data_IF_290140592284
#
_entry.id   IF_290140592284
#
_cell.length_a   1.000
_cell.length_b   1.000
_cell.length_c   1.000
_cell.angle_alpha   90.00
_cell.angle_beta   90.00
_cell.angle_gamma   90.00
#
_symmetry.space_group_name_H-M   'P 1'
#
loop_
_entity.id
_entity.type
_entity.pdbx_description
1 polymer ?
#
# COMPACT_ATOMS: atom_id res chain seq x y z
N UNK A 1 3.56 -18.27 -5.73
CA UNK A 1 4.45 -18.01 -4.88
C UNK A 1 4.55 -16.58 -5.11
N UNK A 2 4.89 -15.47 -3.54
CA UNK A 2 5.16 -14.15 -4.01
C UNK A 2 6.58 -13.71 -4.33
N UNK A 3 6.71 -12.66 -5.41
CA UNK A 3 7.69 -12.22 -6.00
C UNK A 3 7.92 -10.63 -5.37
N UNK A 4 8.90 -10.39 -4.72
CA UNK A 4 9.27 -8.68 -4.63
C UNK A 4 10.27 -8.47 -5.01
N UNK A 5 10.22 -6.96 -5.54
CA UNK A 5 11.35 -6.26 -6.53
C UNK A 5 11.24 -4.70 -5.69
N UNK A 6 12.26 -4.25 -6.25
CA UNK A 6 12.43 -2.99 -6.20
C UNK A 6 12.98 -2.48 -7.87
N UNK A 7 11.75 -1.64 -8.05
CA UNK A 7 11.87 -1.60 -9.32
C UNK A 7 12.19 0.59 -9.27
N UNK A 8 12.84 1.15 -10.62
CA UNK A 8 12.86 2.54 -10.47
C UNK A 8 11.49 2.84 -11.38
N UNK A 9 11.29 4.11 -10.61
CA UNK A 9 9.95 4.69 -11.03
C UNK A 9 10.33 5.35 -12.64
N UNK A 10 9.54 4.69 -13.70
CA UNK A 10 9.54 5.46 -15.16
C UNK A 10 8.69 6.34 -15.20
N UNK A 11 8.99 7.68 -15.18
CA UNK A 11 7.93 9.11 -15.03
C UNK A 11 7.86 9.19 -16.63
N UNK A 12 6.43 8.99 -17.44
CA UNK A 12 6.32 9.45 -18.72
C UNK A 12 6.38 11.00 -18.96
N UNK A 13 6.30 11.86 -18.14
CA UNK A 13 6.12 13.14 -18.19
C UNK A 13 7.20 14.14 -19.06
N UNK A 14 8.22 13.05 -19.34
CA UNK A 14 9.53 13.54 -20.12
C UNK A 14 10.26 14.23 -18.83
N UNK A 15 9.85 14.84 -17.52
CA UNK A 15 11.09 15.14 -16.54
C UNK A 15 11.79 14.37 -15.67
N UNK A 16 12.95 13.79 -16.27
CA UNK A 16 14.04 13.05 -15.52
C UNK A 16 13.63 13.76 -13.84
N UNK A 17 13.95 13.51 -13.01
CA UNK A 17 13.78 13.32 -11.46
C UNK A 17 15.38 13.38 -10.96
N UNK A 18 16.06 14.11 -10.73
CA UNK A 18 17.50 14.44 -10.52
C UNK A 18 17.52 13.26 -9.52
N UNK A 19 16.43 12.84 -8.50
CA UNK A 19 16.62 11.58 -7.77
C UNK A 19 15.89 10.44 -8.37
N UNK A 20 16.58 9.01 -8.19
CA UNK A 20 16.32 8.09 -8.24
C UNK A 20 14.79 7.54 -7.35
N UNK A 21 13.56 7.35 -8.10
CA UNK A 21 12.29 7.03 -7.50
C UNK A 21 12.81 5.77 -7.58
N UNK A 22 12.48 4.88 -6.41
CA UNK A 22 12.07 3.72 -6.32
C UNK A 22 11.12 3.13 -5.97
N UNK A 23 9.99 1.96 -6.40
CA UNK A 23 8.97 1.21 -5.80
C UNK A 23 9.13 0.12 -5.41
N UNK A 24 8.36 0.03 -4.40
CA UNK A 24 8.81 -1.49 -3.72
C UNK A 24 7.50 -2.33 -4.62
N UNK A 25 7.48 -3.34 -5.58
CA UNK A 25 6.36 -4.37 -5.75
C UNK A 25 6.41 -5.53 -5.76
N UNK A 26 5.26 -5.92 -4.89
CA UNK A 26 4.59 -7.00 -4.90
C UNK A 26 3.76 -7.77 -5.40
N UNK A 27 4.00 -8.85 -5.94
CA UNK A 27 3.35 -10.02 -6.65
C UNK A 27 2.76 -10.90 -6.06
N UNK A 28 1.32 -11.16 -5.68
CA UNK A 28 0.66 -12.33 -5.32
C UNK A 28 -0.48 -12.47 -5.23
N UNK A 29 -1.25 -13.79 -5.05
CA UNK A 29 -2.79 -13.83 -5.69
C UNK A 29 -2.93 -13.68 -6.84
N UNK A 30 -2.22 -12.78 -7.82
CA UNK A 30 -2.46 -12.72 -9.87
C UNK A 30 -2.91 -11.32 -9.38
N UNK A 31 -2.29 -10.50 -8.71
CA UNK A 31 -2.32 -8.89 -8.24
C UNK A 31 -1.05 -8.76 -8.37
N UNK A 32 -1.23 -7.01 -8.00
CA UNK A 32 0.48 -6.49 -8.31
C UNK A 32 0.21 -5.63 -7.78
N UNK A 33 0.73 -5.47 -6.42
CA UNK A 33 1.19 -4.00 -5.00
C UNK A 33 2.05 -3.53 -5.90
N UNK A 34 2.00 -1.84 -5.66
CA UNK A 34 2.89 -0.97 -6.17
C UNK A 34 2.98 -0.13 -4.62
N UNK A 35 4.06 -0.04 -4.22
CA UNK A 35 4.46 0.97 -2.75
C UNK A 35 5.52 2.01 -3.23
N UNK A 36 5.36 3.51 -3.04
CA UNK A 36 6.42 4.36 -3.08
C UNK A 36 6.84 4.63 -1.88
N UNK A 37 6.45 4.41 -0.84
CA UNK A 37 7.16 4.17 0.44
C UNK A 37 7.08 3.01 1.50
N UNK A 38 7.91 2.78 2.07
CA UNK A 38 7.39 1.85 3.32
C UNK A 38 6.69 2.13 4.42
N UNK A 39 6.03 3.40 4.42
CA UNK A 39 4.84 3.70 5.43
C UNK A 39 3.47 3.29 4.67
N UNK A 40 3.59 3.46 3.35
CA UNK A 40 2.46 3.12 2.67
C UNK A 40 2.24 1.37 2.50
N UNK A 41 3.39 0.74 2.37
CA UNK A 41 3.15 -0.64 3.00
C UNK A 41 3.15 -0.76 3.94
N UNK A 42 3.28 -0.29 5.04
CA UNK A 42 3.17 -0.65 6.43
C UNK A 42 1.60 -0.49 6.63
N UNK A 43 0.72 0.52 6.37
CA UNK A 43 -0.58 1.26 6.14
C UNK A 43 -1.19 -0.41 5.25
N UNK A 44 -1.23 -0.69 4.35
CA UNK A 44 -1.47 -2.01 3.52
C UNK A 44 -1.40 -3.22 4.35
N UNK A 45 -0.56 -3.39 5.64
CA UNK A 45 -0.36 -4.57 6.48
C UNK A 45 -1.92 -4.24 7.42
N UNK A 46 -1.43 -2.86 7.75
CA UNK A 46 -2.37 -2.87 9.19
C UNK A 46 -3.90 -2.81 8.39
N UNK A 47 -4.54 -2.65 6.80
CA UNK A 47 -5.67 -2.84 6.67
C UNK A 47 -6.02 -4.21 6.52
N UNK A 48 -4.94 -5.26 5.80
CA UNK A 48 -5.47 -6.46 5.63
C UNK A 48 -5.34 -7.54 6.75
N UNK A 49 -4.60 -6.86 7.93
CA UNK A 49 -4.62 -7.79 9.11
C UNK A 49 -6.05 -7.62 9.81
N UNK A 50 -6.83 -6.71 9.42
CA UNK A 50 -8.20 -6.48 9.91
C UNK A 50 -9.72 -7.57 8.86
N UNK A 51 -9.53 -8.68 9.03
CA UNK A 51 -10.58 -9.46 8.97
C UNK A 51 -12.03 -9.13 8.81
N UNK A 52 -12.96 -8.46 9.56
CA UNK A 52 -13.72 -7.87 9.56
C UNK A 52 -13.49 -5.95 9.32
N UNK A 53 -14.23 -5.60 8.36
CA UNK A 53 -14.38 -4.25 7.84
C UNK A 53 -15.63 -3.21 8.04
N UNK A 54 -15.44 -2.09 8.75
CA UNK A 54 -16.64 -1.91 8.34
C UNK A 54 -17.25 -1.38 6.45
N UNK A 55 -18.35 -1.45 6.76
CA UNK A 55 -18.59 -1.37 5.05
C UNK A 55 -19.11 -0.27 4.58
N UNK A 56 -18.63 0.87 5.53
CA UNK A 56 -18.72 1.96 5.22
C UNK A 56 -17.07 2.80 4.69
N UNK A 57 -17.58 3.84 4.45
CA UNK A 57 -16.06 4.49 4.05
C UNK A 57 -15.98 5.62 5.90
N UNK A 58 -14.61 5.96 5.66
CA UNK A 58 -14.03 6.60 6.58
C UNK A 58 -14.58 8.10 6.83
N UNK A 59 -14.88 8.44 7.95
CA UNK A 59 -16.14 10.18 7.37
C UNK A 59 -14.42 10.90 7.51
N UNK A 60 -14.33 12.02 6.55
CA UNK A 60 -13.41 13.09 6.56
C UNK A 60 -13.11 13.60 7.71
N UNK A 61 -13.84 13.79 8.20
CA UNK A 61 -13.98 14.66 9.95
C UNK A 61 -13.37 13.28 10.91
N UNK A 62 -13.46 12.27 10.64
CA UNK A 62 -12.76 11.31 11.44
C UNK A 62 -11.39 11.08 11.04
N UNK A 63 -11.00 11.58 9.74
CA UNK A 63 -9.30 11.14 9.39
C UNK A 63 -8.84 12.63 9.55
N UNK A 64 -9.33 13.77 9.73
CA UNK A 64 -8.99 14.85 10.22
C UNK A 64 -8.60 14.89 11.91
N UNK A 65 -9.36 13.99 12.73
CA UNK A 65 -8.92 13.78 13.83
C UNK A 65 -7.71 13.00 14.07
N UNK A 66 -7.84 12.17 13.52
CA UNK A 66 -6.44 11.18 13.37
C UNK A 66 -5.14 11.85 12.41
N UNK A 67 -5.31 12.51 11.60
CA UNK A 67 -4.30 12.72 10.85
C UNK A 67 -3.36 14.45 11.32
N UNK A 68 -4.58 15.20 11.60
CA UNK A 68 -4.32 16.48 12.01
C UNK A 68 -4.64 17.27 10.59
N UNK A 69 -4.86 18.41 10.57
CA UNK A 69 -4.85 19.72 9.39
C UNK A 69 -4.53 19.02 8.52
N UNK A 70 -3.18 18.89 8.36
CA UNK A 70 -2.51 18.30 7.05
C UNK A 70 -3.35 16.74 6.61
N UNK A 71 -4.60 16.59 7.27
CA UNK A 71 -4.68 14.83 6.43
C UNK A 71 -4.82 14.85 4.99
N UNK A 72 -5.63 16.02 4.10
CA UNK A 72 -5.64 16.49 2.80
C UNK A 72 -4.29 16.15 2.00
N UNK A 73 -3.00 16.30 2.86
CA UNK A 73 -2.07 16.18 2.02
C UNK A 73 -1.49 14.75 2.43
N UNK A 74 -1.52 14.17 3.63
CA UNK A 74 -1.14 12.99 4.15
C UNK A 74 -2.01 11.76 3.17
N UNK A 75 -3.28 12.21 3.05
CA UNK A 75 -4.22 11.36 2.29
C UNK A 75 -4.30 11.52 1.22
N UNK A 76 -4.67 12.58 0.40
CA UNK A 76 -4.81 12.94 -0.95
C UNK A 76 -6.41 13.23 -0.96
N UNK A 77 -7.21 14.30 -1.95
CA UNK A 77 -8.27 14.54 -1.67
C UNK A 77 -9.40 13.05 -1.90
N UNK A 78 -8.77 12.06 -2.16
CA UNK A 78 -9.73 10.66 -1.90
C UNK A 78 -9.78 10.27 -0.41
N UNK A 79 -10.92 10.28 -0.33
CA UNK A 79 -11.39 9.53 1.04
C UNK A 79 -10.92 8.12 1.87
N UNK A 80 -10.65 7.01 0.20
CA UNK A 80 -10.22 6.00 0.13
C UNK A 80 -8.70 5.82 -0.29
N UNK A 81 -8.12 5.11 0.64
CA UNK A 81 -6.52 4.81 -0.10
C UNK A 81 -7.08 3.89 -1.18
N UNK A 82 -6.02 4.01 -2.50
CA UNK A 82 -6.25 2.88 -3.36
C UNK A 82 -6.14 1.61 -3.02
N UNK A 83 -5.14 0.97 -1.89
CA UNK A 83 -5.98 0.01 -1.74
C UNK A 83 -7.13 -0.86 -0.84
N UNK A 84 -7.57 0.58 -0.36
CA UNK A 84 -9.04 0.27 0.40
C UNK A 84 -9.90 -0.12 -0.96
N UNK A 85 -9.61 0.31 -1.97
CA UNK A 85 -10.53 -0.05 -3.41
C UNK A 85 -10.23 -1.17 -3.86
N UNK A 86 -10.13 -2.16 -3.21
CA UNK A 86 -9.54 -3.50 -4.12
C UNK A 86 -10.23 -4.57 -4.36
N UNK A 87 -10.33 -5.43 -5.23
CA UNK A 87 -11.71 -6.30 -5.53
C UNK A 87 -11.57 -7.24 -4.49
N UNK A 88 -13.13 -7.69 -3.72
CA UNK A 88 -12.97 -8.23 -2.63
C UNK A 88 -12.61 -9.22 -2.43
N UNK A 89 -12.39 -10.20 -3.61
CA UNK A 89 -11.68 -11.49 -3.63
C UNK A 89 -10.68 -11.72 -2.79
N UNK A 90 -9.19 -10.50 -2.83
CA UNK A 90 -8.22 -10.27 -2.32
C UNK A 90 -8.41 -10.50 -1.01
N UNK A 91 -9.74 -10.31 -0.34
CA UNK A 91 -10.05 -10.16 1.45
C UNK A 91 -10.44 -11.08 1.80
N UNK A 92 -10.76 -12.40 0.45
CA UNK A 92 -11.41 -13.75 1.32
C UNK A 92 -10.23 -14.01 2.43
N UNK A 93 -10.48 -14.61 3.08
CA UNK A 93 -9.38 -15.31 4.10
C UNK A 93 -8.10 -15.88 3.69
N UNK A 94 -8.00 -17.03 2.36
CA UNK A 94 -7.30 -18.03 1.96
C UNK A 94 -6.30 -16.85 1.13
N UNK A 95 -6.76 -15.85 0.54
CA UNK A 95 -6.08 -15.06 -0.44
C UNK A 95 -5.34 -13.94 0.33
N UNK A 96 -6.45 -13.28 1.72
CA UNK A 96 -5.77 -12.09 3.03
C UNK A 96 -4.76 -12.59 3.49
N UNK A 97 -4.35 -14.21 3.85
CA UNK A 97 -3.44 -14.43 4.69
C UNK A 97 -2.15 -14.42 3.22
N UNK A 98 -2.45 -14.54 2.28
CA UNK A 98 -1.18 -14.79 1.24
C UNK A 98 -0.62 -13.52 1.24
N UNK A 99 -1.53 -12.55 1.06
CA UNK A 99 -1.32 -11.20 1.10
C UNK A 99 -0.56 -10.39 2.24
N UNK A 100 -0.95 -11.12 3.59
CA UNK A 100 -0.23 -10.70 4.37
C UNK A 100 1.08 -10.92 4.43
N UNK A 101 1.33 -12.53 4.16
CA UNK A 101 2.56 -13.19 4.11
C UNK A 101 3.41 -12.26 3.17
N UNK A 102 2.90 -12.31 1.88
CA UNK A 102 3.75 -11.01 0.82
C UNK A 102 4.56 -10.10 1.54
N UNK A 103 3.15 -9.14 1.86
CA UNK A 103 3.67 -7.69 2.52
C UNK A 103 4.86 -7.35 3.42
N UNK A 104 4.30 -8.76 4.62
CA UNK A 104 5.07 -8.72 5.67
C UNK A 104 6.83 -9.24 5.20
N UNK A 105 6.68 -9.83 4.61
CA UNK A 105 7.84 -10.10 3.74
C UNK A 105 8.87 -9.13 2.93
N UNK A 106 7.77 -8.35 2.55
CA UNK A 106 8.62 -7.53 1.14
C UNK A 106 8.75 -6.38 2.83
N UNK A 107 7.99 -6.06 3.63
CA UNK A 107 8.40 -5.42 4.73
C UNK A 107 9.78 -5.51 5.22
N UNK A 108 9.92 -6.18 6.15
CA UNK A 108 11.04 -7.27 6.40
C UNK A 108 12.75 -6.74 5.29
N UNK A 109 12.34 -7.25 4.21
CA UNK A 109 12.97 -7.10 2.96
C UNK A 109 13.71 -5.76 3.08
N UNK A 110 12.61 -4.47 2.90
CA UNK A 110 12.57 -2.87 3.06
C UNK A 110 13.18 -2.42 3.92
N UNK A 111 13.41 -2.78 5.33
CA UNK A 111 14.07 -2.65 6.49
C UNK A 111 14.98 -3.07 6.99
N UNK A 112 15.55 -4.12 6.31
CA UNK A 112 17.23 -4.87 6.06
C UNK A 112 17.36 -4.20 5.09
N UNK A 113 17.14 -2.92 3.96
CA UNK A 113 17.92 -2.65 3.06
C UNK A 113 18.41 -3.57 2.17
N UNK A 114 17.96 -4.68 2.28
CA UNK A 114 18.16 -6.07 1.16
C UNK A 114 17.29 -6.02 -0.30
N UNK A 115 16.48 -4.74 -0.58
CA UNK A 115 15.58 -4.10 -1.29
C UNK A 115 16.31 -2.91 -2.16
#
# INVERSE_FOLDING_TARGET
MARISKLPVERHDGKASLVPEHVIVVRVASFVFRFESVERLRECIKYYERKTRPSSRIAARTLAAELGEDWREQRGWEVERWFERLPMYLLEDPKRQKVLKALSRALALAESGKL
#
